data_IF_046018457939
#
_entry.id   IF_046018457939
#
_cell.length_a   1.000
_cell.length_b   1.000
_cell.length_c   1.000
_cell.angle_alpha   90.00
_cell.angle_beta   90.00
_cell.angle_gamma   90.00
#
_symmetry.space_group_name_H-M   'P 1'
#
loop_
_entity.id
_entity.type
_entity.pdbx_description
1 polymer ?
#
# COMPACT_ATOMS: atom_id res chain seq x y z
N UNK A 1 -9.95 25.93 16.56
CA UNK A 1 -9.69 25.12 18.12
C UNK A 1 -8.56 24.60 18.62
N UNK A 2 -8.35 24.36 19.85
CA UNK A 2 -7.54 23.32 19.90
C UNK A 2 -8.37 21.99 20.25
N UNK A 3 -7.39 20.45 19.83
CA UNK A 3 -8.19 19.68 20.31
C UNK A 3 -7.52 18.50 21.01
N UNK A 4 -7.75 17.21 20.99
CA UNK A 4 -7.06 16.27 22.09
C UNK A 4 -7.46 15.13 21.15
N UNK A 5 -6.24 14.56 21.05
CA UNK A 5 -6.42 13.14 20.71
C UNK A 5 -5.20 11.88 21.59
N UNK A 6 -6.48 10.90 22.00
CA UNK A 6 -5.36 10.11 23.18
C UNK A 6 -4.28 10.45 23.71
N UNK A 7 -5.21 11.57 24.52
CA UNK A 7 -4.14 12.51 25.48
C UNK A 7 -3.02 13.30 25.13
N UNK A 8 -3.13 14.04 23.78
CA UNK A 8 -2.02 14.43 23.16
C UNK A 8 -2.73 15.84 22.44
N UNK A 9 -2.32 17.33 23.06
CA UNK A 9 -2.54 18.10 22.81
C UNK A 9 -2.81 18.89 21.86
N UNK A 10 -3.52 18.80 20.50
CA UNK A 10 -3.16 19.66 19.42
C UNK A 10 -3.66 21.24 19.22
N UNK A 11 -2.27 22.27 19.18
CA UNK A 11 -3.02 23.33 19.13
C UNK A 11 -3.66 24.13 17.89
N UNK A 12 -4.28 25.07 17.89
CA UNK A 12 -4.94 25.50 16.71
C UNK A 12 -3.31 25.88 15.63
N UNK A 13 -4.01 25.87 14.80
CA UNK A 13 -3.24 26.10 13.55
C UNK A 13 -1.49 25.34 13.24
N UNK A 14 -1.73 24.50 14.50
CA UNK A 14 -0.22 22.94 14.04
C UNK A 14 -0.60 22.21 12.75
N UNK A 15 -0.07 22.05 12.19
CA UNK A 15 -0.07 21.00 11.16
C UNK A 15 -0.12 19.69 11.58
N UNK A 16 -1.37 18.91 10.90
CA UNK A 16 -1.71 17.21 11.53
C UNK A 16 -1.22 16.45 10.24
N UNK A 17 0.01 15.69 10.09
CA UNK A 17 0.30 14.58 8.71
C UNK A 17 -0.49 13.54 9.50
N UNK A 18 -1.18 12.89 8.75
CA UNK A 18 -1.52 11.30 8.50
C UNK A 18 -1.14 10.29 8.27
N UNK A 19 -0.24 9.60 8.40
CA UNK A 19 0.76 8.63 7.43
C UNK A 19 -0.67 7.43 7.50
N UNK A 20 -0.96 7.23 6.47
CA UNK A 20 -2.12 6.17 5.95
C UNK A 20 -1.50 5.06 5.91
N UNK A 21 -0.26 4.98 5.25
CA UNK A 21 0.53 3.98 4.82
C UNK A 21 0.85 3.08 6.16
N UNK A 22 0.91 3.84 7.28
CA UNK A 22 1.56 2.82 8.79
C UNK A 22 0.21 2.32 9.82
N UNK A 23 -0.73 2.62 9.06
CA UNK A 23 -2.50 2.29 9.69
C UNK A 23 -2.79 1.23 9.23
N UNK A 24 -2.03 0.42 8.12
CA UNK A 24 -2.45 -1.00 7.77
C UNK A 24 -1.42 -1.76 8.52
N UNK A 25 -0.54 -1.37 9.61
CA UNK A 25 0.74 -1.72 10.27
C UNK A 25 0.44 -1.86 11.87
N UNK A 26 -1.35 -1.55 11.77
CA UNK A 26 -0.93 -1.05 13.73
C UNK A 26 -2.01 -2.57 13.85
N UNK A 27 -0.62 -3.04 15.21
CA UNK A 27 -1.37 -4.44 15.68
C UNK A 27 -2.39 -4.09 16.90
N UNK A 28 -2.98 -3.26 16.52
CA UNK A 28 -4.30 -3.61 17.83
C UNK A 28 -5.45 -3.61 16.40
N UNK A 29 -5.44 -3.36 15.48
CA UNK A 29 -6.34 -3.57 14.94
C UNK A 29 -6.28 -5.05 13.76
N UNK A 30 -4.90 -5.07 13.63
CA UNK A 30 -4.58 -6.29 12.72
C UNK A 30 -3.72 -7.33 13.23
N UNK A 31 -3.76 -8.71 13.04
CA UNK A 31 -3.41 -9.96 13.65
C UNK A 31 -1.80 -9.53 12.79
N UNK A 32 -0.41 -9.73 13.48
CA UNK A 32 0.52 -10.02 12.61
C UNK A 32 0.65 -8.94 11.42
N UNK A 33 0.73 -7.48 11.43
CA UNK A 33 0.73 -6.63 11.01
C UNK A 33 1.85 -6.84 9.95
N UNK A 34 2.73 -7.31 10.11
CA UNK A 34 3.97 -7.36 9.52
C UNK A 34 4.08 -8.17 8.53
N UNK A 35 3.52 -9.42 8.24
CA UNK A 35 3.30 -10.23 7.52
C UNK A 35 1.82 -10.24 6.19
N UNK A 36 2.34 -10.59 5.19
CA UNK A 36 1.69 -10.12 3.73
C UNK A 36 1.05 -11.34 3.55
N UNK A 37 -0.45 -10.74 4.36
CA UNK A 37 -1.30 -11.79 3.85
C UNK A 37 -2.81 -11.41 2.70
N UNK A 38 -2.83 -12.17 1.38
CA UNK A 38 -3.70 -11.90 0.76
C UNK A 38 -5.13 -11.98 1.46
N UNK A 39 -5.31 -13.05 2.43
CA UNK A 39 -6.53 -13.33 3.00
C UNK A 39 -7.01 -12.63 4.17
N UNK A 40 -6.18 -12.14 4.62
CA UNK A 40 -6.41 -10.49 5.67
C UNK A 40 -7.81 -9.81 5.19
N UNK A 41 -8.36 -9.77 6.60
CA UNK A 41 -9.73 -9.00 6.19
C UNK A 41 -9.21 -7.44 6.13
N UNK A 42 -9.53 -6.78 4.67
CA UNK A 42 -9.65 -5.73 4.54
C UNK A 42 -10.67 -4.51 4.89
N UNK A 43 -12.16 -4.84 5.60
CA UNK A 43 -12.99 -3.85 5.73
C UNK A 43 -12.24 -2.55 6.60
N UNK A 44 -11.19 -3.08 7.52
CA UNK A 44 -11.08 -1.99 8.15
C UNK A 44 -10.02 -0.77 7.45
N UNK A 45 -9.17 -1.16 5.98
CA UNK A 45 -8.37 -0.59 5.91
C UNK A 45 -8.76 1.20 5.15
N UNK A 46 -7.71 1.59 5.27
CA UNK A 46 -7.90 3.20 5.08
C UNK A 46 -6.59 3.52 4.17
N UNK A 47 -6.41 2.74 3.50
CA UNK A 47 -4.78 2.76 2.16
C UNK A 47 -5.69 4.01 0.97
N UNK A 48 -7.25 3.79 0.92
CA UNK A 48 -7.63 4.45 -0.34
C UNK A 48 -8.13 6.32 0.65
N UNK A 49 -7.60 5.85 2.00
CA UNK A 49 -9.16 7.29 3.11
C UNK A 49 -9.80 6.50 3.49
N UNK A 50 -10.63 7.29 4.20
CA UNK A 50 -12.15 7.38 4.21
C UNK A 50 -12.89 8.78 4.08
N UNK A 51 -14.32 8.31 4.22
CA UNK A 51 -15.23 9.40 4.33
C UNK A 51 -15.11 10.32 3.16
N UNK A 52 -15.65 12.20 3.11
CA UNK A 52 -15.41 12.35 1.82
C UNK A 52 -14.50 12.67 1.01
N UNK A 53 -13.43 12.05 1.73
CA UNK A 53 -11.92 12.09 0.64
C UNK A 53 -11.86 10.91 0.69
N UNK A 54 -12.70 9.60 0.34
CA UNK A 54 -12.15 8.54 -0.02
C UNK A 54 -11.74 8.20 -1.76
N UNK A 55 -10.23 8.00 -1.84
CA UNK A 55 -10.28 7.63 -3.36
C UNK A 55 -11.23 7.58 -4.54
N UNK A 56 -11.58 8.57 -5.22
CA UNK A 56 -12.44 8.28 -6.47
C UNK A 56 -12.04 7.27 -7.31
N UNK A 57 -10.71 6.95 -7.54
CA UNK A 57 -10.14 6.10 -8.25
C UNK A 57 -9.99 4.95 -7.79
N UNK A 58 -10.22 4.72 -6.99
CA UNK A 58 -10.27 2.82 -6.48
C UNK A 58 -10.55 2.37 -7.53
N UNK A 59 -11.68 2.58 -7.86
CA UNK A 59 -12.57 1.07 -9.14
C UNK A 59 -11.67 0.81 -10.09
N UNK A 60 -11.21 2.22 -10.76
CA UNK A 60 -10.26 2.06 -11.57
C UNK A 60 -8.65 0.86 -11.56
N UNK A 61 -8.15 1.58 -10.34
CA UNK A 61 -7.18 1.05 -9.86
C UNK A 61 -7.31 -0.34 -9.58
N UNK A 62 -8.38 -0.58 -8.60
CA UNK A 62 -8.81 -2.40 -8.83
C UNK A 62 -8.62 -2.92 -10.13
N UNK A 63 -9.74 -2.32 -10.83
CA UNK A 63 -9.77 -2.89 -12.12
C UNK A 63 -8.35 -3.32 -12.74
N UNK A 64 -8.16 -2.05 -13.05
CA UNK A 64 -6.30 -2.08 -13.68
C UNK A 64 -5.24 -3.61 -13.10
N UNK A 65 -5.01 -3.34 -11.96
CA UNK A 65 -4.41 -4.18 -11.19
C UNK A 65 -5.07 -5.89 -11.36
N UNK A 66 -6.11 -5.78 -11.43
CA UNK A 66 -6.85 -7.05 -11.29
C UNK A 66 -6.25 -7.60 -13.13
N UNK A 67 -6.63 -6.86 -13.44
CA UNK A 67 -6.34 -7.37 -15.20
C UNK A 67 -4.79 -7.19 -15.52
N UNK A 68 -4.16 -6.58 -15.25
CA UNK A 68 -2.72 -6.46 -15.14
C UNK A 68 -1.91 -7.83 -14.83
N UNK A 69 -2.16 -8.20 -13.49
CA UNK A 69 -2.26 -9.34 -12.48
C UNK A 69 -2.66 -11.03 -13.45
N UNK A 70 -3.61 -10.61 -13.58
CA UNK A 70 -4.24 -12.27 -14.92
C UNK A 70 -3.23 -12.61 -15.62
N UNK A 71 -3.22 -11.36 -16.79
CA UNK A 71 -2.32 -11.24 -18.14
C UNK A 71 -0.78 -11.49 -17.67
N UNK A 72 -0.79 -10.95 -16.80
CA UNK A 72 0.76 -11.25 -16.38
C UNK A 72 1.36 -12.65 -15.73
N UNK A 73 0.22 -13.13 -14.76
CA UNK A 73 0.62 -14.37 -14.93
C UNK A 73 0.28 -15.21 -15.59
N UNK A 74 -0.72 -15.35 -16.09
CA UNK A 74 -1.04 -16.27 -17.37
C UNK A 74 0.21 -16.53 -18.56
N UNK A 75 0.84 -15.01 -18.59
CA UNK A 75 1.79 -14.80 -19.71
C UNK A 75 3.54 -15.73 -19.10
N UNK A 76 3.65 -15.24 -17.49
CA UNK A 76 4.56 -15.72 -16.93
C UNK A 76 4.30 -16.55 -15.91
N UNK A 77 3.58 -17.96 -16.21
CA UNK A 77 3.28 -18.67 -14.81
C UNK A 77 4.04 -18.87 -13.88
N UNK A 78 5.64 -18.97 -14.01
CA UNK A 78 6.39 -19.24 -13.18
C UNK A 78 7.18 -18.39 -12.91
N UNK A 79 6.58 -16.69 -13.21
CA UNK A 79 7.76 -15.29 -12.38
C UNK A 79 8.06 -15.23 -10.91
N UNK A 80 9.43 -14.99 -10.97
CA UNK A 80 9.56 -14.94 -9.81
C UNK A 80 10.43 -13.37 -9.37
N UNK A 81 10.71 -13.33 -8.12
CA UNK A 81 11.39 -11.43 -7.81
C UNK A 81 12.51 -12.05 -8.49
N UNK A 82 13.30 -10.95 -9.21
CA UNK A 82 15.04 -11.03 -9.52
C UNK A 82 15.33 -10.51 -8.33
N UNK A 83 16.85 -9.83 -8.15
CA UNK A 83 17.51 -9.83 -6.84
C UNK A 83 17.89 -8.18 -6.61
N UNK A 84 17.31 -7.74 -8.04
CA UNK A 84 16.99 -6.24 -7.05
C UNK A 84 16.02 -5.69 -6.99
N UNK A 85 15.57 -4.81 -5.93
CA UNK A 85 14.24 -4.22 -5.64
C UNK A 85 15.18 -2.71 -5.34
N UNK A 86 14.60 -1.70 -5.64
CA UNK A 86 15.27 0.12 -5.79
C UNK A 86 14.09 0.92 -5.26
N UNK A 87 13.94 1.19 -3.54
CA UNK A 87 13.04 2.31 -3.01
C UNK A 87 13.88 3.75 -3.42
N UNK A 88 12.35 4.27 -3.96
CA UNK A 88 12.87 6.03 -3.38
C UNK A 88 12.43 6.48 -1.99
N UNK A 89 13.15 6.91 -1.70
CA UNK A 89 13.12 7.63 -0.31
C UNK A 89 13.20 8.60 -0.07
N UNK A 90 13.27 9.87 -1.46
CA UNK A 90 13.22 11.34 -1.70
C UNK A 90 12.00 12.15 -1.33
N UNK A 91 10.94 11.28 -1.44
CA UNK A 91 9.26 11.56 -1.02
C UNK A 91 9.08 11.56 0.46
N UNK A 92 9.11 12.50 1.07
CA UNK A 92 8.51 12.56 2.25
C UNK A 92 7.36 11.75 2.27
N UNK A 93 6.47 11.81 1.94
CA UNK A 93 4.68 11.77 2.09
C UNK A 93 4.32 9.70 1.01
N UNK A 94 5.36 9.59 0.68
CA UNK A 94 5.09 7.93 -0.14
C UNK A 94 6.32 7.34 -0.05
N UNK A 95 6.46 6.12 0.45
CA UNK A 95 7.76 5.10 0.01
C UNK A 95 7.22 4.49 -1.55
N UNK A 96 8.08 5.03 -2.31
CA UNK A 96 7.86 4.19 -3.78
C UNK A 96 9.41 3.42 -4.27
N UNK A 97 8.41 2.38 -4.79
CA UNK A 97 9.54 1.52 -5.55
C UNK A 97 10.06 1.77 -6.51
N UNK A 98 10.92 2.07 -6.77
CA UNK A 98 11.22 2.90 -8.49
C UNK A 98 11.64 1.56 -9.65
N UNK A 99 12.14 0.51 -9.06
CA UNK A 99 12.93 -0.92 -9.92
C UNK A 99 12.12 -2.24 -8.58
N UNK A 100 12.09 -3.02 -9.78
CA UNK A 100 11.34 -4.15 -9.27
C UNK A 100 11.68 -5.07 -10.20
N UNK A 101 13.08 -5.79 -10.05
CA UNK A 101 13.33 -6.59 -10.86
C UNK A 101 12.44 -7.89 -11.13
N UNK A 102 12.10 -8.69 -11.99
CA UNK A 102 11.88 -9.89 -12.05
C UNK A 102 12.24 -10.60 -13.11
N UNK A 103 12.08 -12.17 -12.63
CA UNK A 103 12.71 -13.23 -13.67
C UNK A 103 11.11 -13.80 -13.79
N UNK A 104 11.45 -13.58 -15.51
CA UNK A 104 10.35 -14.05 -16.42
C UNK A 104 10.20 -16.24 -16.66
N UNK A 105 11.67 -16.19 -16.21
CA UNK A 105 11.68 -17.86 -16.28
C UNK A 105 10.97 -18.21 -17.13
N UNK A 106 10.78 -18.24 -18.86
CA UNK A 106 10.69 -18.48 -20.31
C UNK A 106 12.23 -18.75 -20.74
N UNK A 107 11.56 -20.54 -20.85
CA UNK A 107 12.62 -21.46 -21.46
C UNK A 107 13.26 -20.71 -22.79
N UNK A 108 14.81 -20.33 -23.08
CA UNK A 108 15.01 -19.89 -24.31
C UNK A 108 14.65 -21.01 -25.07
N UNK A 109 13.93 -20.37 -26.29
CA UNK A 109 13.50 -21.41 -27.24
C UNK A 109 15.01 -21.22 -28.42
#
# INVERSE_FOLDING_TARGET
EDIEIQGHQIKKGQMVQLITSTAGMDPLIYNDPSTFNIQRDHDKSISFGQGPHYCIGVTLVRSQTEVMLKELFKRFPNLSLGDEIVYDYAHHNARRMDVMMVNTNIAKS
#
